data_IF_888123264602
#
_entry.id   IF_888123264602
#
_cell.length_a   1.000
_cell.length_b   1.000
_cell.length_c   1.000
_cell.angle_alpha   90.00
_cell.angle_beta   90.00
_cell.angle_gamma   90.00
#
_symmetry.space_group_name_H-M   'P 1'
#
loop_
_entity.id
_entity.type
_entity.pdbx_description
1 polymer ?
#
# COMPACT_ATOMS: atom_id res chain seq x y z
N UNK A 1 7.60 -11.50 39.83
CA UNK A 1 7.30 -11.27 38.46
C UNK A 1 8.80 -11.77 38.25
N UNK A 2 8.62 -13.14 37.37
CA UNK A 2 9.68 -13.22 36.79
C UNK A 2 10.14 -13.00 35.25
N UNK A 3 10.62 -11.65 35.41
CA UNK A 3 11.12 -10.20 34.49
C UNK A 3 12.60 -11.35 33.39
N UNK A 4 12.43 -12.89 32.97
CA UNK A 4 14.00 -12.68 32.29
C UNK A 4 13.92 -12.09 30.87
N UNK A 5 13.15 -11.72 30.29
CA UNK A 5 13.15 -11.40 28.69
C UNK A 5 12.04 -9.54 28.66
N UNK A 6 12.78 -8.71 27.87
CA UNK A 6 12.22 -7.88 27.37
C UNK A 6 11.31 -8.46 25.91
N UNK A 7 9.88 -7.46 25.40
CA UNK A 7 10.25 -7.99 24.04
C UNK A 7 10.31 -6.76 23.46
N UNK A 8 10.70 -7.02 21.69
CA UNK A 8 10.98 -5.31 21.30
C UNK A 8 10.85 -5.72 19.91
N UNK A 9 10.03 -5.06 19.54
CA UNK A 9 9.60 -5.06 18.03
C UNK A 9 10.42 -3.83 17.19
N UNK A 10 11.10 -5.12 15.84
CA UNK A 10 12.24 -4.35 15.15
C UNK A 10 10.85 -3.77 13.86
N UNK A 11 11.19 -2.24 13.91
CA UNK A 11 10.43 -1.57 12.53
C UNK A 11 10.93 -2.13 11.56
N UNK A 12 11.87 -2.02 11.19
CA UNK A 12 12.36 -2.31 9.90
C UNK A 12 12.05 -3.78 9.19
N UNK A 13 12.05 -5.06 10.28
CA UNK A 13 11.66 -6.18 10.01
C UNK A 13 10.49 -6.62 10.51
N UNK A 14 9.74 -5.68 11.11
CA UNK A 14 8.62 -6.59 11.98
C UNK A 14 7.91 -7.64 12.76
N UNK A 15 9.86 -7.56 12.96
CA UNK A 15 9.87 -8.90 14.22
C UNK A 15 9.60 -8.48 15.66
N UNK A 16 9.80 -9.24 16.03
CA UNK A 16 8.96 -9.14 17.95
C UNK A 16 10.44 -10.13 18.43
N UNK A 17 11.44 -9.34 19.07
CA UNK A 17 12.59 -9.92 19.35
C UNK A 17 12.49 -10.11 21.26
N UNK A 18 12.57 -11.19 21.90
CA UNK A 18 13.01 -11.30 23.31
C UNK A 18 14.44 -11.32 23.18
N UNK A 19 14.48 -9.99 24.39
CA UNK A 19 15.83 -9.78 24.89
C UNK A 19 16.26 -9.78 26.11
N UNK A 20 17.12 -10.78 26.39
CA UNK A 20 17.94 -11.35 27.96
C UNK A 20 18.51 -9.65 28.75
N UNK A 21 18.83 -9.03 27.46
CA UNK A 21 19.38 -7.75 28.74
C UNK A 21 19.48 -6.68 27.54
N UNK A 22 19.81 -5.63 27.99
CA UNK A 22 19.36 -4.09 27.89
C UNK A 22 20.32 -3.85 26.40
N UNK A 23 20.69 -4.24 25.93
CA UNK A 23 21.73 -4.22 24.67
C UNK A 23 20.84 -5.08 23.13
N UNK A 24 20.59 -4.36 22.96
CA UNK A 24 19.52 -4.29 20.87
C UNK A 24 20.56 -4.94 20.57
N UNK A 25 20.73 -6.08 19.66
CA UNK A 25 21.71 -5.78 18.60
C UNK A 25 21.37 -5.40 17.43
N UNK A 26 22.26 -5.15 16.40
CA UNK A 26 21.98 -4.12 15.76
C UNK A 26 21.45 -5.30 14.19
N UNK A 27 22.24 -5.98 14.59
CA UNK A 27 22.37 -7.42 13.50
C UNK A 27 20.56 -8.27 13.58
N UNK A 28 19.92 -8.00 14.71
CA UNK A 28 18.92 -8.93 14.83
C UNK A 28 17.38 -7.77 14.46
N UNK A 29 17.42 -6.54 14.02
CA UNK A 29 17.02 -5.98 13.58
C UNK A 29 17.46 -5.25 11.59
N UNK A 30 18.17 -6.00 11.32
CA UNK A 30 18.25 -5.97 10.03
C UNK A 30 17.30 -5.90 9.15
N UNK A 31 17.38 -4.92 8.18
CA UNK A 31 16.61 -4.98 6.49
C UNK A 31 16.75 -5.88 6.22
N UNK A 32 15.37 -7.11 5.80
CA UNK A 32 15.26 -8.01 4.48
C UNK A 32 16.09 -7.10 3.38
N UNK A 33 17.48 -8.05 2.60
CA UNK A 33 18.05 -7.77 1.56
C UNK A 33 17.09 -7.14 0.31
N UNK A 34 15.50 -7.43 0.27
CA UNK A 34 15.14 -6.63 -0.44
C UNK A 34 14.93 -5.00 -0.06
N UNK A 35 15.80 -4.32 -0.72
CA UNK A 35 16.15 -3.06 -0.88
C UNK A 35 15.12 -3.21 -2.57
N UNK A 36 14.33 -3.73 -2.84
CA UNK A 36 13.87 -3.34 -4.46
C UNK A 36 13.95 -2.11 -4.90
N UNK A 37 14.60 -2.22 -6.02
CA UNK A 37 15.24 -0.41 -6.14
C UNK A 37 14.34 0.34 -5.97
N UNK A 38 13.80 1.32 -5.05
CA UNK A 38 13.62 2.21 -4.20
C UNK A 38 13.99 3.57 -5.39
N UNK A 39 12.84 3.87 -6.73
CA UNK A 39 12.51 4.80 -7.97
C UNK A 39 13.09 6.29 -6.72
N UNK A 40 14.49 6.52 -7.01
CA UNK A 40 14.78 7.80 -6.25
C UNK A 40 15.75 8.36 -7.48
N UNK A 41 15.89 9.71 -7.31
CA UNK A 41 16.82 10.46 -8.10
C UNK A 41 18.11 9.72 -8.57
N UNK A 42 18.66 9.09 -7.76
CA UNK A 42 19.74 8.06 -7.98
C UNK A 42 19.36 6.53 -9.42
N UNK A 43 18.55 6.24 -9.10
CA UNK A 43 17.54 5.28 -9.63
C UNK A 43 16.45 5.35 -10.47
N UNK A 44 16.42 6.32 -11.50
CA UNK A 44 15.37 6.24 -12.50
C UNK A 44 14.83 5.13 -12.88
N UNK A 45 15.30 4.13 -13.57
CA UNK A 45 15.49 2.42 -13.96
C UNK A 45 14.31 1.91 -12.92
N UNK A 46 13.99 2.25 -11.52
CA UNK A 46 13.30 2.08 -10.85
C UNK A 46 12.30 2.21 -10.71
N UNK A 47 12.10 3.89 -11.48
CA UNK A 47 10.68 3.99 -11.17
C UNK A 47 9.40 4.00 -12.35
N UNK A 48 9.61 2.31 -13.53
CA UNK A 48 9.41 2.53 -14.38
C UNK A 48 7.40 2.16 -14.45
N UNK A 49 7.21 2.25 -13.75
CA UNK A 49 4.91 2.16 -13.39
C UNK A 49 5.07 2.83 -12.25
N UNK A 50 4.08 4.03 -12.72
CA UNK A 50 3.28 4.15 -11.43
C UNK A 50 2.16 3.95 -11.67
N UNK A 51 1.24 3.81 -10.07
CA UNK A 51 -0.14 3.76 -10.36
C UNK A 51 -0.88 5.50 -10.34
N UNK A 52 -2.23 5.42 -10.81
CA UNK A 52 -2.63 6.40 -10.99
C UNK A 52 -2.78 6.99 -12.09
N UNK A 53 -1.91 6.33 -13.14
CA UNK A 53 -2.29 6.58 -14.64
C UNK A 53 -1.34 8.41 -15.21
N UNK A 54 -1.91 8.56 -15.52
CA UNK A 54 -1.80 10.31 -16.69
C UNK A 54 -3.01 10.57 -17.25
N UNK A 55 -3.32 12.10 -17.09
CA UNK A 55 -4.48 12.75 -17.07
C UNK A 55 -4.52 12.20 -19.00
N UNK A 56 -5.53 11.82 -19.10
CA UNK A 56 -5.33 11.20 -20.98
C UNK A 56 -4.55 10.15 -21.20
N UNK A 57 -4.45 9.53 -20.29
CA UNK A 57 -4.08 7.89 -20.61
C UNK A 57 -4.84 7.32 -21.42
N UNK A 58 -4.92 6.70 -22.19
CA UNK A 58 -5.70 5.26 -23.02
C UNK A 58 -5.74 4.47 -22.71
N UNK A 59 -5.17 3.95 -21.48
CA UNK A 59 -4.92 2.86 -20.72
C UNK A 59 -5.81 3.35 -19.51
N UNK A 60 -6.60 2.39 -18.65
CA UNK A 60 -7.04 2.35 -17.04
C UNK A 60 -5.35 2.28 -16.42
N UNK A 61 -5.20 2.56 -15.31
CA UNK A 61 -4.81 2.14 -14.59
C UNK A 61 -5.24 1.44 -13.11
N UNK A 62 -4.85 0.43 -12.85
CA UNK A 62 -5.57 -0.01 -11.41
C UNK A 62 -4.38 0.47 -10.56
N UNK A 63 -5.48 0.92 -9.20
CA UNK A 63 -5.02 2.02 -8.17
C UNK A 63 -5.05 0.95 -7.35
N UNK A 64 -6.09 0.00 -6.81
CA UNK A 64 -6.23 -0.75 -6.00
C UNK A 64 -6.40 -2.37 -6.90
N UNK A 65 -5.98 -3.35 -6.15
CA UNK A 65 -5.14 -3.50 -4.75
C UNK A 65 -3.77 -2.98 -4.87
N UNK A 66 -3.35 -2.28 -3.67
CA UNK A 66 -2.14 -1.54 -3.92
C UNK A 66 -0.93 -2.51 -3.53
N UNK A 67 -0.69 -3.65 -3.65
CA UNK A 67 0.30 -4.44 -3.95
C UNK A 67 -0.43 -5.99 -4.09
N UNK A 68 0.95 -6.53 -4.54
CA UNK A 68 0.64 -8.25 -4.89
C UNK A 68 0.29 -9.14 -3.74
N UNK A 69 0.54 -8.67 -2.24
CA UNK A 69 0.23 -9.62 -1.00
C UNK A 69 -1.16 -8.85 -0.78
N UNK A 70 -2.07 -9.74 0.26
CA UNK A 70 -2.60 -9.13 0.89
C UNK A 70 -3.58 -9.98 1.55
N UNK A 71 -4.08 -9.52 2.63
CA UNK A 71 -4.91 -10.54 3.80
C UNK A 71 -6.08 -10.73 3.29
N UNK A 72 -6.58 -9.86 2.34
CA UNK A 72 -8.24 -9.35 2.19
C UNK A 72 -8.54 -10.37 1.02
N UNK A 73 -9.26 -10.98 0.99
CA UNK A 73 -10.26 -12.53 0.02
C UNK A 73 -11.42 -11.63 -0.73
N UNK A 74 -11.53 -10.45 -0.45
CA UNK A 74 -12.69 -9.30 -1.17
C UNK A 74 -11.98 -8.40 -1.03
N UNK A 75 -11.06 -7.81 -1.74
CA UNK A 75 -10.56 -6.66 -2.30
C UNK A 75 -11.30 -5.95 -3.41
N UNK A 76 -11.41 -4.74 -2.84
CA UNK A 76 -12.12 -3.44 -3.61
C UNK A 76 -10.94 -3.11 -4.61
N UNK A 77 -11.36 -3.06 -6.10
CA UNK A 77 -11.14 -3.03 -7.17
C UNK A 77 -11.23 -1.74 -7.82
N UNK A 78 -10.36 -0.14 -7.69
CA UNK A 78 -10.04 0.96 -8.63
C UNK A 78 -9.00 0.97 -9.47
N UNK A 79 -9.52 1.67 -10.24
CA UNK A 79 -8.84 2.47 -11.62
C UNK A 79 -8.96 3.84 -12.16
N UNK A 80 -8.27 4.30 -13.13
CA UNK A 80 -8.52 5.41 -13.00
C UNK A 80 -9.31 5.26 -14.40
N UNK A 81 -9.70 6.68 -14.25
CA UNK A 81 -11.01 6.88 -15.75
C UNK A 81 -10.22 7.03 -17.11
N UNK A 82 -10.69 6.64 -18.30
CA UNK A 82 -9.95 6.42 -19.81
C UNK A 82 -10.86 7.88 -20.48
N UNK A 83 -10.07 8.42 -21.29
CA UNK A 83 -10.91 9.07 -21.75
C UNK A 83 -11.05 8.21 -23.44
N UNK A 84 -12.98 8.85 -23.32
CA UNK A 84 -13.78 7.69 -24.34
C UNK A 84 -14.39 6.72 -23.37
N UNK A 85 -13.69 6.13 -22.85
CA UNK A 85 -14.84 5.48 -21.75
C UNK A 85 -15.85 5.28 -21.65
N UNK A 86 -16.67 4.63 -22.48
CA UNK A 86 -18.11 4.31 -21.72
C UNK A 86 -18.40 3.20 -20.62
N UNK A 87 -17.44 2.62 -20.73
CA UNK A 87 -17.94 1.35 -19.67
C UNK A 87 -16.73 0.67 -19.42
N UNK A 88 -16.55 -0.26 -18.31
CA UNK A 88 -15.40 -1.03 -18.49
C UNK A 88 -15.70 -3.01 -17.86
N UNK A 89 -14.90 -3.54 -18.36
CA UNK A 89 -15.27 -4.79 -17.50
C UNK A 89 -13.96 -5.20 -16.91
N UNK A 90 -14.62 -5.88 -15.73
CA UNK A 90 -13.32 -6.31 -14.28
C UNK A 90 -13.49 -7.44 -14.64
N UNK A 91 -12.45 -8.47 -15.10
CA UNK A 91 -12.14 -9.84 -15.35
C UNK A 91 -11.09 -10.61 -13.85
N UNK A 92 -11.40 -11.35 -13.53
CA UNK A 92 -10.44 -11.95 -12.34
C UNK A 92 -10.48 -13.53 -12.15
N UNK A 93 -9.48 -13.93 -12.92
CA UNK A 93 -8.85 -15.41 -13.24
C UNK A 93 -7.94 -16.02 -11.88
N UNK A 94 -8.43 -17.44 -12.05
CA UNK A 94 -6.86 -18.06 -11.62
C UNK A 94 -6.93 -19.47 -12.34
N UNK A 95 -6.00 -20.18 -11.69
CA UNK A 95 -6.07 -21.81 -12.85
C UNK A 95 -7.65 -22.47 -13.26
N UNK A 96 -8.75 -22.23 -12.24
CA UNK A 96 -9.77 -23.14 -12.35
C UNK A 96 -11.15 -22.14 -12.11
N UNK A 97 -10.37 -20.90 -11.44
CA UNK A 97 -11.58 -19.80 -11.02
C UNK A 97 -11.27 -18.65 -12.20
N UNK A 98 -12.76 -18.02 -12.22
CA UNK A 98 -12.64 -16.80 -12.52
C UNK A 98 -14.35 -16.03 -13.15
N UNK A 99 -14.41 -14.58 -12.75
CA UNK A 99 -15.78 -13.80 -13.02
C UNK A 99 -15.70 -12.74 -13.72
N UNK A 100 -16.49 -12.11 -14.28
CA UNK A 100 -16.17 -11.07 -14.81
C UNK A 100 -17.48 -9.85 -14.47
N UNK A 101 -16.95 -8.79 -14.49
CA UNK A 101 -18.31 -7.62 -14.03
C UNK A 101 -18.09 -6.66 -14.95
N UNK A 102 -19.31 -6.43 -15.32
CA UNK A 102 -19.25 -4.77 -16.07
C UNK A 102 -20.18 -3.67 -15.84
N UNK A 103 -19.42 -2.90 -15.43
CA UNK A 103 -19.05 -1.04 -14.69
C UNK A 103 -19.65 -0.10 -15.56
N UNK A 104 -20.26 1.19 -15.37
CA UNK A 104 -19.97 2.39 -15.45
C UNK A 104 -18.82 3.28 -14.60
N UNK A 105 -18.51 2.98 -13.50
CA UNK A 105 -17.94 3.66 -13.24
C UNK A 105 -16.52 3.12 -12.56
N UNK A 106 -15.08 3.94 -12.00
CA UNK A 106 -13.99 3.18 -11.87
C UNK A 106 -13.57 2.52 -10.33
N UNK A 107 -14.67 1.99 -10.02
CA UNK A 107 -14.33 1.10 -8.67
C UNK A 107 -15.72 0.13 -8.70
N UNK A 108 -15.26 -0.93 -8.25
CA UNK A 108 -15.73 -2.31 -7.99
C UNK A 108 -15.58 -2.71 -7.00
N UNK A 109 -16.94 -2.65 -5.92
CA UNK A 109 -16.82 -3.34 -4.32
C UNK A 109 -16.90 -4.68 -4.96
N UNK A 110 -16.18 -5.19 -4.27
CA UNK A 110 -16.02 -6.92 -4.86
C UNK A 110 -17.47 -7.70 -4.30
N UNK A 111 -17.79 -8.22 -5.74
CA UNK A 111 -19.12 -8.92 -5.63
C UNK A 111 -19.43 -9.99 -4.73
N UNK A 112 -20.47 -10.22 -3.60
CA UNK A 112 -21.02 -10.67 -2.73
C UNK A 112 -21.65 -11.68 -3.17
N UNK A 113 -21.75 -12.42 -4.17
CA UNK A 113 -22.07 -13.26 -4.75
C UNK A 113 -21.07 -14.46 -5.98
N UNK A 114 -19.65 -13.69 -6.20
CA UNK A 114 -18.82 -14.02 -6.25
C UNK A 114 -18.01 -15.10 -5.30
N UNK A 115 -17.47 -16.53 -5.70
CA UNK A 115 -16.47 -17.12 -4.36
C UNK A 115 -14.93 -16.24 -4.22
N UNK A 116 -14.80 -15.81 -3.38
CA UNK A 116 -13.81 -15.31 -2.74
C UNK A 116 -12.20 -15.43 -2.79
N UNK A 117 -11.12 -15.12 -3.11
CA UNK A 117 -9.89 -15.46 -2.98
C UNK A 117 -9.35 -16.55 -1.81
N UNK A 118 -9.24 -17.40 -2.16
CA UNK A 118 -8.59 -18.96 -1.37
C UNK A 118 -6.60 -18.16 -1.11
N UNK A 119 -6.74 -18.35 0.05
CA UNK A 119 -5.06 -18.30 0.85
C UNK A 119 -4.17 -19.35 -0.23
N UNK A 120 -3.15 -18.57 -0.34
CA UNK A 120 -1.61 -18.93 -0.56
C UNK A 120 -2.03 -19.53 -2.44
N UNK A 121 -3.15 -18.92 -2.99
CA UNK A 121 -3.68 -19.10 -4.04
C UNK A 121 -3.13 -17.76 -5.14
N UNK A 122 -2.65 -17.72 -6.11
CA UNK A 122 -2.35 -16.30 -6.97
C UNK A 122 -3.44 -16.14 -7.71
N UNK A 123 -4.41 -14.72 -7.97
CA UNK A 123 -5.44 -14.34 -8.90
C UNK A 123 -4.54 -13.35 -9.62
N UNK A 124 -5.11 -13.42 -11.01
CA UNK A 124 -4.97 -12.13 -11.89
C UNK A 124 -6.48 -10.95 -12.00
N UNK A 125 -5.96 -9.74 -12.04
CA UNK A 125 -7.28 -8.76 -12.30
C UNK A 125 -6.93 -7.63 -13.60
N UNK A 126 -7.77 -8.35 -14.43
CA UNK A 126 -7.61 -7.33 -15.71
C UNK A 126 -9.06 -6.34 -15.52
N UNK A 127 -8.51 -5.18 -16.26
CA UNK A 127 -9.41 -4.29 -16.22
C UNK A 127 -9.50 -3.73 -17.75
N UNK A 128 -10.56 -3.83 -18.12
CA UNK A 128 -10.20 -3.28 -19.27
C UNK A 128 -11.26 -2.11 -19.55
N UNK A 129 -11.27 -1.59 -20.47
CA UNK A 129 -11.63 0.06 -21.08
C UNK A 129 -12.37 -0.34 -22.66
N UNK A 130 -13.84 0.21 -22.70
CA UNK A 130 -14.84 -0.21 -23.64
C UNK A 130 -15.54 1.11 -24.28
N UNK A 131 -15.85 1.35 -25.08
CA UNK A 131 -16.05 2.70 -26.06
C UNK A 131 -16.96 1.75 -26.95
N UNK A 132 -18.68 1.95 -27.08
CA UNK A 132 -19.41 1.66 -28.53
C UNK A 132 -19.07 0.11 -28.25
N UNK A 133 -18.94 -0.41 -26.84
CA UNK A 133 -19.19 -2.28 -26.86
C UNK A 133 -17.77 -2.80 -27.21
N UNK A 134 -16.66 -2.20 -27.81
CA UNK A 134 -15.37 -2.57 -28.13
C UNK A 134 -14.77 -2.21 -26.89
N UNK A 135 -13.79 -3.15 -26.56
CA UNK A 135 -12.32 -2.87 -25.63
C UNK A 135 -11.73 -2.46 -26.06
N UNK A 136 -10.80 -1.27 -25.89
CA UNK A 136 -9.81 -0.81 -26.64
C UNK A 136 -8.49 -0.38 -26.13
N UNK A 137 -8.27 -1.01 -24.54
CA UNK A 137 -7.22 -0.76 -23.83
C UNK A 137 -7.56 -1.79 -22.56
N UNK A 138 -6.40 -1.96 -21.76
CA UNK A 138 -6.62 -2.65 -20.67
C UNK A 138 -5.35 -2.13 -20.01
N UNK A 139 -5.28 -2.76 -18.00
CA UNK A 139 -4.55 -3.20 -16.83
C UNK A 139 -4.69 -3.98 -16.92
N UNK A 140 -3.24 -4.86 -16.28
CA UNK A 140 -3.24 -6.34 -15.72
C UNK A 140 -2.76 -5.79 -13.80
N UNK A 141 -3.14 -6.75 -13.12
CA UNK A 141 -2.31 -6.74 -11.70
C UNK A 141 -2.92 -7.99 -11.34
N UNK A 142 -1.48 -8.59 -10.27
CA UNK A 142 -1.80 -9.63 -9.71
C UNK A 142 -1.27 -9.72 -7.96
N UNK A 143 -2.55 -10.23 -7.13
CA UNK A 143 -2.76 -10.47 -6.43
C UNK A 143 -2.99 -11.91 -5.86
N UNK A 144 -2.04 -11.84 -4.92
CA UNK A 144 -1.88 -13.32 -3.74
C UNK A 144 -2.38 -13.07 -2.71
N UNK A 145 -3.19 -13.77 -1.96
CA UNK A 145 -4.05 -14.07 -0.71
C UNK A 145 -2.93 -14.88 -0.06
N UNK A 146 -2.45 -14.20 1.41
CA UNK A 146 -1.44 -14.86 2.07
C UNK A 146 -1.43 -15.97 2.69
N UNK A 147 -1.04 -17.41 2.54
CA UNK A 147 -1.29 -18.45 3.32
C UNK A 147 -1.51 -18.11 4.94
N UNK A 148 -2.58 -19.06 5.11
CA UNK A 148 -3.58 -19.62 6.37
C UNK A 148 -2.46 -19.45 7.18
N UNK A 149 -1.16 -19.76 7.59
CA UNK A 149 0.09 -20.24 8.20
C UNK A 149 0.72 -18.65 8.46
N UNK A 150 0.75 -17.65 7.80
CA UNK A 150 1.12 -16.20 7.56
C UNK A 150 0.58 -15.55 7.75
N UNK A 151 -1.19 -15.34 7.41
CA UNK A 151 -2.10 -14.61 8.23
C UNK A 151 -1.67 -14.35 9.61
N UNK A 152 -2.25 -15.86 9.96
CA UNK A 152 -1.67 -16.65 11.59
C UNK A 152 -0.94 -16.35 12.74
N UNK A 153 0.22 -15.97 12.21
CA UNK A 153 1.89 -15.39 12.69
C UNK A 153 1.48 -13.61 12.63
N UNK A 154 0.86 -13.27 11.15
CA UNK A 154 0.45 -11.59 11.47
C UNK A 154 -0.42 -11.42 12.69
N UNK A 155 -1.33 -12.27 12.55
CA UNK A 155 -2.46 -12.03 13.55
C UNK A 155 -2.05 -12.20 15.38
N UNK A 156 -0.83 -13.07 15.53
CA UNK A 156 -0.23 -13.46 17.00
C UNK A 156 0.62 -11.88 17.11
N UNK A 157 1.22 -11.57 15.92
CA UNK A 157 2.16 -10.27 16.30
C UNK A 157 1.07 -8.98 16.58
N UNK A 158 0.24 -8.62 16.18
CA UNK A 158 -0.88 -7.44 16.18
C UNK A 158 -1.44 -7.87 17.22
N UNK A 159 -1.96 -9.04 17.79
CA UNK A 159 -2.60 -9.47 18.99
C UNK A 159 -1.70 -9.00 20.18
N UNK A 160 -0.38 -9.63 19.97
CA UNK A 160 0.27 -9.23 21.29
C UNK A 160 0.65 -7.14 21.42
N UNK A 161 0.98 -6.93 19.90
CA UNK A 161 1.04 -5.42 20.41
C UNK A 161 0.20 -4.69 20.74
N UNK A 162 -1.30 -5.04 20.36
CA UNK A 162 -2.73 -4.74 20.74
C UNK A 162 -2.55 -4.68 22.46
N UNK A 163 -2.63 -6.42 22.91
CA UNK A 163 -2.24 -6.30 23.99
C UNK A 163 -1.29 -5.63 25.05
N UNK A 164 -0.32 -4.41 24.33
CA UNK A 164 0.37 -3.81 25.33
C UNK A 164 -0.58 -2.39 25.66
N UNK A 165 -1.57 -2.36 25.14
CA UNK A 165 -2.73 -1.47 25.59
C UNK A 165 -1.79 0.16 25.10
N UNK A 166 -1.55 0.27 24.67
CA UNK A 166 -0.52 1.59 23.72
C UNK A 166 -1.64 2.62 23.15
N UNK A 167 -1.35 4.13 23.03
CA UNK A 167 -2.02 4.96 22.67
C UNK A 167 -2.83 4.64 21.49
N UNK A 168 -3.92 4.89 20.62
CA UNK A 168 -4.43 4.07 19.20
C UNK A 168 -3.70 4.47 18.03
N UNK A 169 -3.42 5.65 18.43
CA UNK A 169 -2.46 6.34 16.62
C UNK A 169 -0.78 5.89 16.95
N UNK A 170 -0.12 5.17 17.96
CA UNK A 170 1.07 4.73 18.65
C UNK A 170 0.72 3.16 18.10
N UNK A 171 -0.12 2.39 18.20
CA UNK A 171 -0.67 0.90 18.00
C UNK A 171 -0.62 0.82 16.44
N UNK A 172 -1.49 1.93 15.81
CA UNK A 172 -1.57 2.09 14.47
C UNK A 172 0.28 1.52 13.50
N UNK A 173 0.77 2.48 14.45
CA UNK A 173 2.07 3.00 13.86
C UNK A 173 3.18 1.76 14.04
N UNK A 174 2.90 0.93 15.17
CA UNK A 174 3.63 -0.35 14.97
C UNK A 174 3.00 -1.50 14.53
N UNK A 175 1.94 -1.75 14.32
CA UNK A 175 1.05 -2.09 13.01
C UNK A 175 1.36 -1.89 11.82
N UNK A 176 1.69 -0.93 11.44
CA UNK A 176 2.21 -0.70 10.12
C UNK A 176 3.56 -1.28 9.97
N UNK A 177 4.23 -1.19 10.63
CA UNK A 177 5.68 -2.02 10.87
C UNK A 177 5.51 -3.61 10.61
N UNK A 178 4.33 -3.98 11.07
CA UNK A 178 4.18 -5.83 10.85
C UNK A 178 3.70 -5.87 8.84
N UNK A 179 3.11 -4.77 8.96
CA UNK A 179 2.05 -5.24 7.44
C UNK A 179 3.27 -4.75 6.53
N UNK A 180 3.79 -3.57 6.63
CA UNK A 180 5.59 -3.28 5.66
C UNK A 180 6.16 -4.47 5.67
N UNK A 181 6.49 -5.25 6.24
CA UNK A 181 7.51 -5.94 6.56
C UNK A 181 6.80 -7.41 5.83
N UNK A 182 5.77 -7.60 5.56
CA UNK A 182 4.91 -8.53 4.66
C UNK A 182 4.24 -8.24 3.37
N UNK A 183 5.27 -6.87 2.90
CA UNK A 183 4.30 -5.82 2.05
C UNK A 183 2.48 -6.28 1.72
N UNK A 184 2.12 -5.92 2.58
CA UNK A 184 0.65 -5.82 2.69
C UNK A 184 0.42 -4.16 2.43
N UNK A 185 0.42 -3.66 1.41
CA UNK A 185 0.36 -1.95 1.10
C UNK A 185 -1.24 -1.75 1.28
N UNK A 186 -2.14 -2.73 1.30
CA UNK A 186 -3.29 -2.68 1.09
C UNK A 186 -4.13 -2.73 2.22
N UNK A 187 -3.34 -3.55 3.38
CA UNK A 187 -3.61 -3.09 4.73
C UNK A 187 -3.40 -2.24 5.71
N UNK A 188 -2.35 -1.37 5.21
CA UNK A 188 -1.79 -0.53 6.22
C UNK A 188 -2.35 0.81 5.59
N UNK A 189 -2.50 0.74 4.35
CA UNK A 189 -2.90 2.05 3.73
C UNK A 189 -4.56 2.25 4.10
N UNK A 190 -5.29 1.11 3.66
CA UNK A 190 -6.53 1.08 4.74
C UNK A 190 -6.99 1.66 6.12
N UNK A 191 -6.17 0.83 7.16
CA UNK A 191 -6.10 1.03 8.46
C UNK A 191 -5.62 2.44 8.43
N UNK A 192 -4.43 3.11 7.73
CA UNK A 192 -3.99 4.57 8.16
C UNK A 192 -5.51 5.56 7.30
N UNK A 193 -5.66 4.95 6.32
CA UNK A 193 -6.66 6.13 5.96
C UNK A 193 -8.42 6.27 6.68
N UNK A 194 -8.53 4.86 7.42
CA UNK A 194 -9.36 5.02 8.94
C UNK A 194 -9.09 5.85 10.16
N UNK A 195 -7.62 5.79 10.14
CA UNK A 195 -7.37 6.69 11.44
C UNK A 195 -6.79 8.09 11.17
N UNK A 196 -6.73 8.49 10.07
CA UNK A 196 -6.59 9.69 9.54
C UNK A 196 -7.92 10.38 8.79
N UNK A 197 -9.07 9.43 8.63
CA UNK A 197 -10.34 9.67 8.26
C UNK A 197 -11.06 10.26 9.90
N UNK A 198 -10.80 10.08 11.13
CA UNK A 198 -11.47 10.67 12.40
C UNK A 198 -10.32 12.07 13.34
N UNK A 199 -9.77 12.60 11.45
CA UNK A 199 -9.14 14.08 11.73
C UNK A 199 -8.07 14.15 13.10
N UNK A 200 -7.41 12.42 13.54
CA UNK A 200 -6.22 12.64 14.39
C UNK A 200 -5.15 13.81 13.95
N UNK A 201 -5.02 14.32 15.28
CA UNK A 201 -3.68 15.80 15.12
C UNK A 201 -2.66 14.97 15.44
N UNK A 202 -2.38 13.71 14.69
CA UNK A 202 -0.73 13.13 15.17
C UNK A 202 -0.21 13.05 13.70
N UNK A 203 0.47 14.24 13.06
CA UNK A 203 1.23 14.79 12.18
C UNK A 203 2.29 12.96 11.25
N UNK A 204 2.36 11.99 12.34
CA UNK A 204 3.09 11.01 12.08
C UNK A 204 2.33 10.01 11.21
N UNK A 205 0.79 9.70 11.10
CA UNK A 205 0.13 8.82 10.57
C UNK A 205 -0.53 9.86 9.40
N UNK A 206 -0.21 10.57 9.22
CA UNK A 206 -0.68 11.26 7.64
C UNK A 206 0.76 11.24 6.90
N UNK A 207 1.88 11.25 7.32
CA UNK A 207 3.34 11.36 6.97
C UNK A 207 3.22 10.00 6.15
N UNK A 208 3.19 8.94 7.57
CA UNK A 208 3.23 7.35 6.84
C UNK A 208 2.06 6.90 5.64
N UNK A 209 0.82 7.53 5.99
CA UNK A 209 0.15 7.49 4.97
C UNK A 209 0.68 8.03 4.07
N UNK A 210 1.30 8.75 3.41
CA UNK A 210 2.02 9.48 2.33
C UNK A 210 2.98 8.46 1.77
N UNK A 211 3.89 8.19 2.94
CA UNK A 211 5.22 7.11 2.46
C UNK A 211 4.58 5.78 1.95
N UNK A 212 3.10 4.99 2.45
CA UNK A 212 2.43 4.04 1.65
C UNK A 212 2.16 4.14 0.25
N UNK A 213 1.33 5.34 0.11
CA UNK A 213 0.84 6.02 -0.95
C UNK A 213 2.21 6.45 -1.90
N UNK A 214 3.42 6.29 -1.29
CA UNK A 214 4.37 6.45 -2.43
C UNK A 214 4.81 4.99 -2.61
N UNK A 215 5.01 4.51 -1.85
CA UNK A 215 5.47 3.16 -2.22
C UNK A 215 4.19 2.31 -3.20
N UNK A 216 3.12 2.49 -2.98
CA UNK A 216 2.35 2.02 -4.27
C UNK A 216 1.64 3.33 -5.25
N UNK A 217 2.97 4.10 -5.41
CA UNK A 217 3.25 4.42 -6.49
C UNK A 217 2.20 5.81 -6.89
N UNK A 218 1.59 5.92 -6.40
CA UNK A 218 0.20 7.19 -6.06
C UNK A 218 0.60 9.05 -5.61
N UNK A 219 1.71 9.48 -6.32
CA UNK A 219 2.13 10.86 -5.78
C UNK A 219 1.36 11.35 -5.75
N UNK A 220 0.02 11.48 -6.15
CA UNK A 220 -1.14 12.75 -6.17
C UNK A 220 -1.59 12.47 -4.48
N UNK A 221 -1.98 11.37 -4.34
CA UNK A 221 -2.88 11.14 -2.96
C UNK A 221 -1.43 11.22 -1.77
N UNK A 222 -0.06 10.57 -2.11
CA UNK A 222 0.72 10.89 -1.22
C UNK A 222 0.83 12.52 -0.87
N UNK A 223 0.78 13.28 -2.00
CA UNK A 223 1.14 14.70 -1.85
C UNK A 223 0.27 15.19 -1.06
N UNK A 224 -0.59 15.14 -0.77
CA UNK A 224 -2.24 15.55 0.22
C UNK A 224 -1.79 15.22 1.53
N UNK A 225 -1.08 13.78 1.54
CA UNK A 225 -0.93 13.37 3.17
C UNK A 225 0.09 14.11 3.76
N UNK A 226 1.23 14.26 2.83
CA UNK A 226 2.50 14.74 3.35
C UNK A 226 1.80 16.76 3.57
N UNK A 227 1.39 17.31 2.73
CA UNK A 227 0.78 18.55 3.26
C UNK A 227 0.29 18.78 4.63
N UNK A 228 -0.68 17.76 4.79
CA UNK A 228 -1.49 17.79 6.17
C UNK A 228 -0.33 17.14 7.19
N UNK A 229 0.54 16.38 7.03
CA UNK A 229 1.66 16.33 7.82
C UNK A 229 2.15 17.44 8.20
N UNK A 230 2.92 17.66 7.18
CA UNK A 230 3.49 19.29 7.70
C UNK A 230 2.89 20.27 7.87
N UNK A 231 1.69 20.33 7.91
CA UNK A 231 0.77 21.71 8.87
C UNK A 231 0.94 21.10 10.10
N UNK A 232 0.09 20.03 10.16
CA UNK A 232 0.36 19.42 11.99
C UNK A 232 1.46 19.63 12.64
N UNK A 233 2.39 18.78 11.94
CA UNK A 233 3.93 18.48 12.69
C UNK A 233 4.80 20.39 12.88
N UNK A 234 4.11 21.24 11.85
CA UNK A 234 4.14 22.62 12.59
C UNK A 234 3.47 23.50 13.59
N UNK A 235 2.11 23.16 13.51
CA UNK A 235 1.30 22.87 14.77
C UNK A 235 1.81 22.78 15.79
N UNK A 236 2.03 21.56 16.14
CA UNK A 236 2.60 21.00 17.21
C UNK A 236 4.17 21.06 17.88
N UNK A 237 4.44 21.92 17.08
CA UNK A 237 5.89 22.04 17.35
C UNK A 237 7.27 20.91 16.85
N UNK A 238 6.48 19.95 16.03
CA UNK A 238 7.33 18.62 15.87
C UNK A 238 8.20 18.55 14.66
N UNK A 239 8.86 19.86 15.18
CA UNK A 239 10.57 19.96 13.71
C UNK A 239 10.56 18.70 13.18
N UNK A 240 11.22 17.80 13.92
CA UNK A 240 11.56 16.38 13.11
C UNK A 240 10.75 15.70 12.12
N UNK A 241 9.19 15.84 12.70
CA UNK A 241 8.15 15.48 11.22
C UNK A 241 8.25 16.32 10.62
N UNK A 242 7.93 17.27 10.57
CA UNK A 242 7.98 18.24 9.77
C UNK A 242 8.65 18.00 8.50
N UNK A 243 10.17 17.92 9.12
CA UNK A 243 11.28 17.71 7.65
C UNK A 243 11.02 16.45 6.95
N UNK A 244 10.42 15.17 7.69
CA UNK A 244 10.16 14.19 6.52
C UNK A 244 9.11 14.09 5.78
N UNK A 245 8.11 15.18 6.60
CA UNK A 245 7.23 15.18 5.38
C UNK A 245 7.20 16.38 4.30
N UNK A 246 8.59 17.50 4.42
CA UNK A 246 9.21 18.17 3.56
C UNK A 246 9.76 17.21 2.60
N UNK A 247 10.72 16.15 2.62
CA UNK A 247 11.26 14.77 2.27
C UNK A 247 10.43 14.40 1.55
N UNK A 248 9.13 13.63 2.01
CA UNK A 248 7.97 13.61 1.16
C UNK A 248 7.93 14.11 0.03
N UNK A 249 7.56 15.40 0.45
CA UNK A 249 6.90 15.79 -0.66
C UNK A 249 8.48 16.40 -1.97
N UNK A 250 9.74 16.79 -1.70
CA UNK A 250 10.30 16.52 -2.71
C UNK A 250 10.45 15.33 -3.34
N UNK A 251 10.28 13.83 -2.56
CA UNK A 251 9.92 12.91 -3.82
C UNK A 251 8.98 12.73 -4.78
N UNK A 252 8.01 13.43 -4.24
CA UNK A 252 6.55 13.25 -4.79
C UNK A 252 6.96 14.16 -5.99
N UNK A 253 7.71 15.69 -5.82
CA UNK A 253 7.98 16.85 -7.01
C UNK A 253 8.91 15.45 -8.25
N UNK A 254 9.71 15.07 -7.41
CA UNK A 254 10.87 14.33 -9.06
C UNK A 254 10.05 13.40 -8.87
N UNK A 255 8.93 12.68 -8.66
CA UNK A 255 7.91 11.76 -9.07
C UNK A 255 7.26 12.21 -10.31
N UNK A 256 6.76 13.62 -10.01
CA UNK A 256 5.87 14.60 -10.93
C UNK A 256 6.46 14.84 -12.35
N UNK A 257 7.93 14.66 -12.14
CA UNK A 257 8.65 15.35 -13.59
C UNK A 257 9.26 13.99 -14.03
N UNK A 258 8.73 12.15 -13.91
CA UNK A 258 9.32 11.72 -14.59
C UNK A 258 8.52 11.59 -15.97
N UNK A 259 8.68 10.56 -17.22
CA UNK A 259 8.16 10.33 -17.99
C UNK A 259 7.15 9.58 -17.90
N UNK A 260 5.87 9.75 -18.55
CA UNK A 260 4.39 8.79 -18.56
C UNK A 260 4.62 7.80 -19.42
N UNK A 261 5.30 7.77 -20.83
CA UNK A 261 5.22 6.89 -21.44
C UNK A 261 6.44 6.23 -21.68
N UNK A 262 5.91 4.90 -21.95
CA UNK A 262 6.83 3.81 -23.18
C UNK A 262 6.45 4.41 -24.65
N UNK A 263 7.30 5.20 -24.82
CA UNK A 263 7.35 5.10 -26.75
C UNK A 263 6.69 3.44 -27.09
N UNK A 264 5.80 2.82 -27.86
CA UNK A 264 5.50 1.61 -28.67
C UNK A 264 6.92 1.62 -29.28
N UNK A 265 7.60 -0.39 -29.47
CA UNK A 265 8.52 -0.24 -29.62
C UNK A 265 7.99 -0.01 -31.77
N UNK A 266 8.61 0.62 -31.86
CA UNK A 266 8.97 1.12 -33.56
C UNK A 266 9.36 -0.70 -34.21
#
# INVERSE_FOLDING_TARGET
MNGDYVEFLCFSSGNILKLSSGTIPLDKCAEPDEALSTCNPTNTNACHIRKGGTEGSDEPTIISPYSTSTLNSRPEITWTAVKGATSYKVKVKSYEFGWEKVVNQTRLAYPSDEKEFQPGTPYTIDVFAYIDGQAFSYDETFVDVLSVAKQEQIAQKIKRIKGLGLPPDETILDVDAIYTAENLLNETIEMLKMATATNSQNPTLYRVLGDRYLKAKLPKEAKSEYIKASELAKSSNNSKEFQKAQSGLQVVEFYNQLPTRRNPPQ
#
